data_IF_368604684326
#
_entry.id   IF_368604684326
#
_cell.length_a   1.000
_cell.length_b   1.000
_cell.length_c   1.000
_cell.angle_alpha   90.00
_cell.angle_beta   90.00
_cell.angle_gamma   90.00
#
_symmetry.space_group_name_H-M   'P 1'
#
loop_
_entity.id
_entity.type
_entity.pdbx_description
1 polymer ?
#
# COMPACT_ATOMS: atom_id res chain seq x y z
N UNK A 1 16.85 18.27 5.71
CA UNK A 1 15.69 17.18 5.95
C UNK A 1 15.05 17.42 7.49
N UNK A 2 13.85 17.88 7.24
CA UNK A 2 13.09 17.69 8.25
C UNK A 2 13.03 16.33 8.99
N UNK A 3 12.89 16.28 10.23
CA UNK A 3 12.86 14.77 11.10
C UNK A 3 10.92 14.19 11.02
N UNK A 4 11.03 13.17 10.65
CA UNK A 4 9.41 12.77 10.44
C UNK A 4 8.38 13.06 11.05
N UNK A 5 7.33 13.48 11.02
CA UNK A 5 6.23 13.82 12.02
C UNK A 5 6.27 12.54 13.39
N UNK A 6 5.71 13.06 14.21
CA UNK A 6 5.49 12.19 15.66
C UNK A 6 4.13 11.53 15.89
N UNK A 7 4.79 10.34 15.26
CA UNK A 7 3.06 9.31 15.45
C UNK A 7 2.03 9.67 16.61
N UNK A 8 1.16 9.89 16.25
CA UNK A 8 0.33 9.63 17.55
C UNK A 8 0.16 8.66 18.49
N UNK A 9 -0.13 8.80 19.77
CA UNK A 9 0.38 8.02 20.92
C UNK A 9 -0.37 6.51 20.39
N UNK A 10 0.50 4.88 20.79
CA UNK A 10 -0.34 4.01 19.96
C UNK A 10 -0.27 3.47 18.58
N UNK A 11 -0.07 4.72 17.73
CA UNK A 11 -0.10 4.32 16.08
C UNK A 11 1.00 3.43 15.59
N UNK A 12 0.39 2.41 14.61
CA UNK A 12 1.87 1.77 13.90
C UNK A 12 1.81 2.17 12.95
N UNK A 13 3.19 1.81 12.03
CA UNK A 13 3.28 1.79 10.64
C UNK A 13 3.77 0.33 10.26
N UNK A 14 3.40 0.21 8.70
CA UNK A 14 4.58 -0.84 8.33
C UNK A 14 4.53 -0.66 7.02
N UNK A 15 5.38 -0.59 5.88
CA UNK A 15 6.52 -0.19 5.11
C UNK A 15 6.91 -1.76 4.45
N UNK A 16 6.61 -2.13 2.96
CA UNK A 16 7.05 -3.09 2.35
C UNK A 16 7.39 -3.37 1.07
N UNK A 17 8.46 -3.40 0.30
CA UNK A 17 8.41 -3.83 -0.82
C UNK A 17 8.66 -4.96 -1.41
N UNK A 18 7.99 -6.13 -1.78
CA UNK A 18 8.11 -7.32 -2.20
C UNK A 18 8.28 -8.08 -3.80
N UNK A 19 9.17 -8.52 -3.71
CA UNK A 19 9.45 -9.29 -5.49
C UNK A 19 8.27 -10.07 -6.25
N UNK A 20 7.63 -9.93 -6.75
CA UNK A 20 6.52 -10.49 -7.93
C UNK A 20 4.95 -10.15 -7.03
N UNK A 21 4.08 -11.08 -7.35
CA UNK A 21 2.75 -10.99 -6.78
C UNK A 21 2.52 -10.92 -5.27
N UNK A 22 2.04 -9.98 -4.60
CA UNK A 22 1.31 -10.50 -3.21
C UNK A 22 1.17 -11.12 -2.54
N UNK A 23 1.27 -11.87 -2.13
CA UNK A 23 0.65 -13.20 -1.62
C UNK A 23 -0.40 -12.66 -1.04
N UNK A 24 -1.43 -14.40 -0.45
CA UNK A 24 -2.63 -13.94 0.66
C UNK A 24 -2.25 -12.92 1.80
N UNK A 25 -3.32 -12.40 1.98
CA UNK A 25 -2.99 -11.76 3.29
C UNK A 25 -2.97 -12.14 4.45
N UNK A 26 -2.23 -12.03 4.80
CA UNK A 26 -1.74 -12.62 6.23
C UNK A 26 -1.89 -11.28 7.91
N UNK A 27 -1.78 -12.10 8.70
CA UNK A 27 -1.51 -11.13 9.50
C UNK A 27 -0.77 -10.43 10.54
N UNK A 28 0.73 -11.01 9.80
CA UNK A 28 2.00 -10.34 9.80
C UNK A 28 2.07 -9.25 8.67
N UNK A 29 0.97 -9.11 7.82
CA UNK A 29 1.37 -7.76 6.55
C UNK A 29 -0.01 -7.09 7.39
N UNK A 30 -0.98 -7.26 7.70
CA UNK A 30 -2.14 -7.00 8.47
C UNK A 30 -1.72 -6.52 9.48
N UNK A 31 -2.53 -5.45 10.55
CA UNK A 31 -2.13 -5.06 11.73
C UNK A 31 -2.45 -6.37 12.59
N UNK A 32 -2.19 -7.16 12.71
CA UNK A 32 -2.24 -8.17 13.61
C UNK A 32 -2.98 -8.07 14.73
N UNK A 33 -3.89 -8.47 15.53
CA UNK A 33 -4.85 -8.30 16.56
C UNK A 33 -3.72 -7.00 17.05
N UNK A 34 -3.80 -5.80 16.90
CA UNK A 34 -2.95 -4.94 17.36
C UNK A 34 -3.02 -4.62 18.96
N UNK A 35 -2.25 -4.40 20.12
CA UNK A 35 -2.24 -3.90 21.21
C UNK A 35 -3.77 -2.97 21.44
N UNK A 36 -4.24 -1.97 20.18
CA UNK A 36 -4.83 -1.41 20.15
C UNK A 36 -6.45 -1.78 19.90
N UNK A 37 -6.48 -3.17 18.85
CA UNK A 37 -7.43 -3.84 18.59
C UNK A 37 -7.77 -4.35 19.71
N UNK A 38 -7.22 -5.17 20.49
CA UNK A 38 -7.03 -5.55 21.62
C UNK A 38 -7.84 -4.92 22.96
N UNK A 39 -7.18 -3.62 22.77
CA UNK A 39 -7.64 -2.51 23.50
C UNK A 39 -9.45 -2.32 22.83
N UNK A 40 -9.54 -2.48 22.51
CA UNK A 40 -11.14 -2.06 21.87
C UNK A 40 -10.94 -0.60 21.00
N UNK A 41 -9.79 -0.11 20.77
CA UNK A 41 -10.16 1.05 19.87
C UNK A 41 -10.18 0.83 18.61
N UNK A 42 -9.99 -0.21 18.16
CA UNK A 42 -10.17 -0.32 16.45
C UNK A 42 -12.01 -0.08 16.09
N UNK A 43 -12.69 0.78 15.49
CA UNK A 43 -14.00 0.43 15.28
C UNK A 43 -14.50 0.70 13.31
N UNK A 44 -13.19 0.25 12.61
CA UNK A 44 -13.11 -0.03 11.53
C UNK A 44 -11.20 -0.39 10.82
N UNK A 45 -11.73 -1.35 10.13
CA UNK A 45 -10.43 -1.72 9.01
C UNK A 45 -10.65 -1.84 7.85
N UNK A 46 -10.03 -1.14 6.98
CA UNK A 46 -9.88 -1.24 5.98
C UNK A 46 -9.14 -1.94 5.25
N UNK A 47 -9.03 -2.96 3.83
CA UNK A 47 -7.93 -3.32 3.23
C UNK A 47 -8.50 -2.64 1.28
N UNK A 48 -7.49 -2.04 0.79
CA UNK A 48 -7.26 -2.05 -0.64
C UNK A 48 -6.51 -2.76 -0.89
N UNK A 49 -6.80 -3.54 -2.37
CA UNK A 49 -6.11 -4.36 -2.97
C UNK A 49 -6.09 -4.15 -4.46
N UNK A 50 -4.39 -3.64 -4.70
CA UNK A 50 -4.26 -3.54 -6.52
C UNK A 50 -3.83 -4.42 -7.30
N UNK A 51 -5.57 -4.81 -8.05
CA UNK A 51 -5.13 -6.18 -9.05
C UNK A 51 -4.57 -5.76 -10.30
N UNK A 52 -3.73 -6.60 -10.66
CA UNK A 52 -3.47 -6.34 -12.53
C UNK A 52 -4.91 -6.63 -13.55
N UNK A 53 -5.03 -5.79 -13.92
CA UNK A 53 -6.39 -5.93 -15.22
C UNK A 53 -5.61 -6.16 -16.53
N UNK A 54 -6.40 -7.40 -17.17
CA UNK A 54 -6.17 -7.76 -18.15
C UNK A 54 -6.20 -6.70 -19.60
N UNK A 55 -6.98 -5.97 -19.67
CA UNK A 55 -6.46 -4.82 -20.50
C UNK A 55 -6.69 -3.29 -19.72
N UNK A 56 -5.29 -2.94 -21.06
CA UNK A 56 -4.72 -1.29 -20.78
C UNK A 56 -4.88 -0.61 -22.32
N UNK A 57 -5.17 0.18 -22.79
CA UNK A 57 -5.51 0.74 -23.57
C UNK A 57 -6.25 0.32 -25.34
N UNK A 58 -6.69 -0.68 -24.65
CA UNK A 58 -7.46 -1.58 -25.77
C UNK A 58 -6.58 -2.99 -26.50
N UNK A 59 -5.54 -3.00 -25.41
CA UNK A 59 -4.26 -4.21 -25.65
C UNK A 59 -3.98 -5.17 -24.63
N UNK A 60 -4.06 -6.32 -24.68
CA UNK A 60 -4.15 -7.42 -23.48
C UNK A 60 -2.73 -7.72 -22.69
N UNK A 61 -2.84 -7.65 -22.03
CA UNK A 61 -1.28 -7.57 -20.77
C UNK A 61 -1.67 -9.17 -20.52
N UNK A 62 -0.17 -9.22 -20.11
CA UNK A 62 0.10 -10.79 -19.51
C UNK A 62 0.70 -10.44 -18.47
N UNK A 63 0.97 -9.23 -18.08
CA UNK A 63 1.68 -8.25 -16.33
C UNK A 63 2.12 -7.34 -16.86
N UNK A 64 1.72 -6.84 -15.55
CA UNK A 64 2.63 -5.31 -15.39
C UNK A 64 4.36 -5.78 -14.66
N UNK A 65 5.23 -4.79 -15.32
CA UNK A 65 6.53 -4.85 -14.47
C UNK A 65 6.69 -3.40 -13.67
N UNK A 66 7.10 -3.74 -12.42
CA UNK A 66 7.29 -2.74 -11.10
C UNK A 66 8.34 -2.26 -11.29
N UNK A 67 9.23 -1.44 -11.72
CA UNK A 67 10.42 -0.62 -11.46
C UNK A 67 10.34 0.07 -9.71
N UNK A 68 11.39 0.23 -9.14
CA UNK A 68 11.86 0.86 -7.81
C UNK A 68 13.24 0.99 -7.77
N UNK A 69 13.64 2.50 -7.21
CA UNK A 69 14.56 2.71 -6.61
C UNK A 69 14.42 2.34 -4.99
N UNK A 70 14.53 1.45 -4.31
CA UNK A 70 13.95 0.73 -3.01
C UNK A 70 14.43 1.76 -2.28
N UNK A 71 15.71 2.04 -1.84
CA UNK A 71 16.10 2.73 -0.30
C UNK A 71 15.29 4.21 -0.24
N UNK A 72 15.34 5.03 -1.56
CA UNK A 72 14.14 6.09 -1.58
C UNK A 72 12.35 5.60 -1.61
N UNK A 73 12.42 4.68 -2.33
CA UNK A 73 10.55 4.27 -2.14
C UNK A 73 10.30 3.76 -0.64
N UNK A 74 10.96 3.27 -0.08
CA UNK A 74 10.44 3.19 1.35
C UNK A 74 10.59 4.16 1.98
N UNK A 75 11.57 5.07 2.07
CA UNK A 75 11.94 6.14 2.68
C UNK A 75 10.37 6.77 2.64
N UNK A 76 10.04 7.34 0.92
CA UNK A 76 8.81 7.99 0.65
C UNK A 76 7.30 7.58 1.20
N UNK A 77 7.78 5.58 1.02
CA UNK A 77 6.50 5.20 1.81
C UNK A 77 6.20 5.51 2.84
N UNK A 78 7.56 5.39 3.79
CA UNK A 78 7.03 5.38 5.09
C UNK A 78 6.70 7.01 5.71
N UNK A 79 7.47 7.90 4.63
CA UNK A 79 7.14 9.42 5.11
C UNK A 79 5.33 9.71 5.03
N UNK A 80 5.15 9.04 3.69
CA UNK A 80 3.77 9.14 3.02
C UNK A 80 3.06 8.57 4.58
N UNK A 81 2.98 7.20 4.56
CA UNK A 81 2.25 6.96 5.89
C UNK A 81 1.78 7.85 6.68
N UNK A 82 3.58 8.26 7.38
CA UNK A 82 3.12 9.29 8.16
C UNK A 82 2.38 10.02 8.42
N UNK A 83 2.25 10.63 7.15
CA UNK A 83 1.69 11.93 7.34
C UNK A 83 0.20 11.66 6.91
N UNK A 84 -0.06 10.64 6.50
CA UNK A 84 -1.52 10.19 6.22
C UNK A 84 -1.97 9.81 7.79
N UNK A 85 -1.30 9.15 8.55
CA UNK A 85 -1.48 8.64 9.87
C UNK A 85 -1.34 9.63 11.12
N UNK A 86 -1.44 11.59 10.92
CA UNK A 86 -0.99 12.00 11.55
C UNK A 86 -1.74 13.12 11.12
N UNK A 87 -2.49 12.92 9.77
CA UNK A 87 -3.27 13.93 9.65
C UNK A 87 -4.50 12.99 9.73
N UNK A 88 -5.08 12.00 9.25
CA UNK A 88 -6.56 11.65 10.22
C UNK A 88 -6.61 10.54 11.27
N UNK A 89 -5.43 10.87 11.91
CA UNK A 89 -5.29 10.35 13.43
C UNK A 89 -5.61 8.56 13.70
N UNK A 90 -4.84 8.24 12.85
CA UNK A 90 -5.04 6.64 12.21
C UNK A 90 -4.47 6.02 13.13
N UNK A 91 -4.95 4.41 13.64
CA UNK A 91 -4.46 3.47 14.56
C UNK A 91 -3.16 3.18 14.13
N UNK A 92 -4.07 2.31 12.72
CA UNK A 92 -2.53 2.18 11.85
C UNK A 92 -2.72 2.24 10.27
N UNK A 93 -1.64 2.21 9.76
CA UNK A 93 -1.47 2.13 8.56
C UNK A 93 -0.45 0.82 7.89
N UNK A 94 -0.32 0.01 7.43
CA UNK A 94 0.38 -0.92 6.66
C UNK A 94 0.43 -0.75 5.23
N UNK A 95 1.09 -0.77 4.55
CA UNK A 95 1.06 -0.66 2.83
C UNK A 95 2.22 -1.86 2.25
N UNK A 96 2.26 -2.35 1.43
CA UNK A 96 3.40 -3.02 0.81
C UNK A 96 2.60 -3.13 -0.76
N UNK A 97 4.10 -2.92 -1.27
CA UNK A 97 4.10 -2.86 -2.63
C UNK A 97 4.72 -4.05 -3.50
N UNK A 98 4.51 -4.37 -4.63
CA UNK A 98 5.16 -5.51 -5.70
C UNK A 98 6.19 -4.70 -6.40
N UNK A 99 7.64 -5.21 -6.23
CA UNK A 99 8.38 -4.73 -7.56
C UNK A 99 8.44 -6.16 -8.32
N UNK A 100 9.14 -6.08 -9.74
CA UNK A 100 9.46 -6.74 -10.45
C UNK A 100 7.89 -7.09 -11.31
N UNK A 101 7.73 -8.55 -11.94
CA UNK A 101 6.53 -8.81 -13.08
C UNK A 101 5.30 -9.20 -11.78
N UNK A 102 4.32 -8.57 -11.88
CA UNK A 102 2.76 -8.89 -11.46
C UNK A 102 1.98 -9.54 -12.49
N UNK A 103 1.42 -10.64 -12.62
CA UNK A 103 0.71 -11.21 -13.78
C UNK A 103 -0.59 -10.44 -13.70
N UNK A 104 -1.68 -11.02 -14.48
CA UNK A 104 -2.94 -10.40 -14.94
C UNK A 104 -3.47 -11.18 -13.82
N UNK A 105 -4.44 -10.50 -12.79
CA UNK A 105 -4.92 -11.09 -11.90
C UNK A 105 -4.12 -11.30 -10.39
N UNK A 106 -2.81 -10.90 -10.52
CA UNK A 106 -2.11 -10.81 -9.12
C UNK A 106 -2.25 -8.92 -8.56
N UNK A 107 -2.16 -9.48 -7.32
CA UNK A 107 -1.91 -8.07 -6.42
C UNK A 107 -0.71 -7.30 -6.22
N UNK A 108 -0.45 -6.27 -6.80
CA UNK A 108 0.47 -5.53 -6.90
C UNK A 108 0.96 -4.33 -6.04
N UNK A 109 -0.30 -4.33 -4.83
CA UNK A 109 -0.48 -2.58 -4.23
C UNK A 109 -1.52 -3.35 -2.96
N UNK A 110 -1.05 -3.65 -1.41
CA UNK A 110 -1.61 -3.73 -0.67
C UNK A 110 -1.80 -2.76 0.52
N UNK A 111 -2.89 -2.11 0.83
CA UNK A 111 -2.91 -1.23 1.84
C UNK A 111 -4.10 -1.59 2.81
N UNK A 112 -3.36 -1.52 4.18
CA UNK A 112 -4.33 -1.53 5.26
C UNK A 112 -4.70 -0.84 6.34
N UNK A 113 -5.62 -0.14 6.29
CA UNK A 113 -5.86 0.95 7.27
C UNK A 113 -6.82 0.88 8.47
N UNK A 114 -6.29 1.08 9.38
CA UNK A 114 -6.84 0.78 10.82
C UNK A 114 -7.47 2.67 11.62
N UNK A 115 -8.47 2.48 12.17
CA UNK A 115 -9.33 3.63 12.47
C UNK A 115 -10.56 3.61 13.43
N UNK A 116 -10.53 4.57 14.59
CA UNK A 116 -11.45 4.30 15.32
C UNK A 116 -13.07 4.30 14.82
N UNK A 117 -13.19 5.02 13.34
CA UNK A 117 -14.69 5.48 12.77
C UNK A 117 -13.99 5.24 11.58
N UNK A 118 -15.34 4.80 9.95
CA UNK A 118 -15.01 4.04 9.03
C UNK A 118 -14.67 5.55 8.22
N UNK A 119 -15.31 6.91 8.97
CA UNK A 119 -15.10 8.03 8.13
C UNK A 119 -13.50 8.64 7.93
N UNK A 120 -12.72 8.76 8.61
CA UNK A 120 -11.07 9.41 8.63
C UNK A 120 -10.40 7.80 8.15
N UNK A 121 -11.27 6.27 8.58
CA UNK A 121 -10.31 5.24 7.73
C UNK A 121 -10.58 5.49 5.62
N UNK A 122 -12.04 6.19 5.18
CA UNK A 122 -11.66 5.84 3.95
C UNK A 122 -11.75 7.00 3.36
N UNK A 123 -11.53 8.05 4.05
CA UNK A 123 -10.89 9.47 3.44
C UNK A 123 -9.27 9.13 3.17
N UNK A 124 -8.53 8.57 4.70
CA UNK A 124 -7.70 8.37 4.43
C UNK A 124 -6.80 7.19 3.46
N UNK A 125 -7.54 6.28 3.19
CA UNK A 125 -7.76 5.35 1.97
C UNK A 125 -7.11 6.43 0.81
N UNK A 126 -8.15 6.89 0.17
CA UNK A 126 -8.24 7.50 -0.79
C UNK A 126 -7.32 8.40 -0.82
N UNK A 127 -6.75 9.48 -0.06
CA UNK A 127 -5.41 10.29 -0.16
C UNK A 127 -4.54 9.94 -0.17
N UNK A 128 -4.26 8.47 0.26
CA UNK A 128 -3.36 7.98 0.70
C UNK A 128 -2.71 7.63 -1.24
N UNK A 129 -3.76 6.28 -1.11
CA UNK A 129 -3.71 5.66 -2.92
C UNK A 129 -3.05 6.80 -3.99
N UNK A 130 -4.38 8.03 -3.64
CA UNK A 130 -3.87 9.27 -4.69
C UNK A 130 -2.29 9.87 -4.73
N UNK A 131 -2.04 10.09 -3.41
CA UNK A 131 -0.42 10.54 -2.77
C UNK A 131 0.31 9.36 -3.24
N UNK A 132 0.55 8.09 -2.96
CA UNK A 132 1.25 7.18 -3.57
C UNK A 132 1.50 7.18 -4.77
N UNK A 133 0.80 7.37 -5.95
CA UNK A 133 1.02 7.38 -7.23
C UNK A 133 1.72 8.74 -7.48
N UNK A 134 1.60 9.70 -6.83
CA UNK A 134 1.80 11.23 -7.14
C UNK A 134 3.49 11.11 -6.48
N UNK A 135 3.60 10.86 -5.59
CA UNK A 135 5.07 11.06 -4.94
C UNK A 135 6.03 9.88 -4.67
N UNK A 136 5.34 8.52 -4.41
CA UNK A 136 6.51 7.57 -4.46
C UNK A 136 7.30 7.00 -6.06
N UNK A 137 8.35 6.76 -5.97
CA UNK A 137 8.92 6.41 -7.50
C UNK A 137 9.17 5.24 -7.93
N UNK A 138 7.70 4.61 -7.63
CA UNK A 138 7.48 3.38 -8.48
C UNK A 138 7.18 3.73 -9.76
N UNK A 139 7.83 2.95 -11.04
CA UNK A 139 7.02 3.26 -12.00
C UNK A 139 6.50 1.31 -12.89
N UNK A 140 5.10 1.61 -13.02
CA UNK A 140 4.78 0.04 -14.14
C UNK A 140 5.15 0.68 -15.68
N UNK A 141 5.49 -0.56 -16.06
CA UNK A 141 5.52 -0.97 -17.10
C UNK A 141 4.57 -1.92 -17.62
N UNK A 142 3.62 -2.06 -19.01
CA UNK A 142 2.92 -3.18 -19.60
C UNK A 142 3.83 -3.96 -20.19
N UNK A 143 3.51 -5.21 -19.98
CA UNK A 143 3.86 -6.71 -20.74
C UNK A 143 3.07 -7.27 -21.33
N UNK A 144 2.79 -6.88 -22.44
CA UNK A 144 1.70 -7.57 -23.30
C UNK A 144 1.92 -8.93 -23.88
N UNK A 145 0.64 -9.11 -24.15
CA UNK A 145 0.40 -10.99 -24.92
C UNK A 145 0.75 -10.78 -25.79
N UNK A 146 1.93 -11.24 -25.93
CA UNK A 146 2.53 -12.07 -27.51
C UNK A 146 3.61 -11.24 -28.12
N UNK A 147 4.73 -11.00 -26.64
CA UNK A 147 5.94 -11.17 -27.12
C UNK A 147 6.75 -12.29 -26.63
N UNK A 148 6.54 -13.09 -27.55
CA UNK A 148 7.18 -14.25 -26.89
C UNK A 148 8.13 -14.81 -28.32
N UNK A 149 9.21 -14.56 -28.77
CA UNK A 149 9.97 -15.20 -29.89
C UNK A 149 10.80 -16.16 -29.11
#
# INVERSE_FOLDING_TARGET
>A
MNPPPLLPPDSSIRVAITDGPLGAISDAILGAASDASARGMVGARLVFEGIVRRDEGGKSLAALAYETYDPMAEQTLAQLAADIVNQFRLISLAVEHSRGRVPVGGCSLRVEIQSGHRGEGLDAMREFIQRLKQDVPIWKSPVWEGNGE
#
